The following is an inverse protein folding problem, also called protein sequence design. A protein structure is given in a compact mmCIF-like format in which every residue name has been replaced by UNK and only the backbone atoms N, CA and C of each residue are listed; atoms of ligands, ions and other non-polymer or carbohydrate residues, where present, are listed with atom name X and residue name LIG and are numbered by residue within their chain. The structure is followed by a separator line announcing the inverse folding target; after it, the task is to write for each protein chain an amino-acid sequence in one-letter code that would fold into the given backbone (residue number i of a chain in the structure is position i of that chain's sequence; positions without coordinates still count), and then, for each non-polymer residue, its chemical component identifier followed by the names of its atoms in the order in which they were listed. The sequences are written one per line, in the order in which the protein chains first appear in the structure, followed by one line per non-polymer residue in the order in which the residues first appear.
data_IF_208919027270
#
_entry.id   IF_208919027270
#
_cell.length_a   1.000
_cell.length_b   1.000
_cell.length_c   1.000
_cell.angle_alpha   90.00
_cell.angle_beta   90.00
_cell.angle_gamma   90.00
#
_symmetry.space_group_name_H-M   'P 1'
#
loop_
_entity.id
_entity.type
_entity.pdbx_description
1 polymer ?
#
# COMPACT_ATOMS: atom_id res chain seq x y z
N UNK A 1 -36.80 -8.78 8.26
CA UNK A 1 -36.11 -9.23 8.95
C UNK A 1 -34.42 -8.33 8.05
N UNK A 2 -34.17 -7.48 8.21
CA UNK A 2 -32.83 -6.92 7.43
C UNK A 2 -31.19 -7.52 7.76
N UNK A 3 -31.22 -8.29 6.49
CA UNK A 3 -30.11 -9.22 6.28
C UNK A 3 -28.79 -8.42 6.87
N UNK A 4 -28.55 -7.11 6.43
CA UNK A 4 -27.40 -6.15 6.93
C UNK A 4 -27.59 -5.97 8.61
N UNK A 5 -28.00 -5.97 9.08
CA UNK A 5 -28.47 -6.12 10.77
C UNK A 5 -28.07 -7.90 11.22
N UNK A 6 -28.25 -8.53 10.50
CA UNK A 6 -28.24 -9.72 10.92
C UNK A 6 -26.36 -10.35 10.85
N UNK A 7 -25.94 -9.59 9.38
CA UNK A 7 -24.21 -9.95 9.37
C UNK A 7 -23.82 -8.97 10.41
N UNK A 8 -24.09 -7.90 10.85
CA UNK A 8 -23.47 -6.62 11.87
C UNK A 8 -23.40 -7.34 13.55
N UNK A 9 -24.48 -7.87 13.76
CA UNK A 9 -24.42 -9.03 15.05
C UNK A 9 -23.81 -9.92 15.12
N UNK A 10 -23.89 -11.01 13.83
CA UNK A 10 -22.99 -11.92 13.55
C UNK A 10 -21.66 -12.07 13.50
N UNK A 11 -20.85 -10.40 12.72
CA UNK A 11 -19.73 -10.31 13.10
C UNK A 11 -18.94 -9.42 14.23
N UNK A 12 -19.81 -8.64 14.61
CA UNK A 12 -19.94 -8.50 16.63
C UNK A 12 -19.31 -9.52 16.97
N UNK A 13 -20.00 -11.06 17.38
CA UNK A 13 -19.87 -11.86 17.94
C UNK A 13 -18.75 -12.85 17.73
N UNK A 14 -18.07 -13.09 16.40
CA UNK A 14 -17.31 -13.77 16.01
C UNK A 14 -16.00 -13.15 16.68
N UNK A 15 -15.72 -11.29 16.51
CA UNK A 15 -14.83 -10.73 16.92
C UNK A 15 -14.31 -11.10 18.83
N UNK A 16 -15.57 -10.87 19.40
CA UNK A 16 -15.88 -11.07 20.89
C UNK A 16 -14.95 -12.91 21.30
N UNK A 17 -15.68 -13.46 20.34
CA UNK A 17 -15.00 -14.84 20.76
C UNK A 17 -13.74 -15.28 20.11
N UNK A 18 -13.19 -14.54 18.83
CA UNK A 18 -11.52 -14.57 18.24
C UNK A 18 -10.91 -13.87 19.68
N UNK A 19 -11.40 -12.62 20.15
CA UNK A 19 -10.99 -12.18 21.57
C UNK A 19 -10.55 -12.80 22.67
N UNK A 20 -11.69 -13.61 23.47
CA UNK A 20 -11.65 -14.49 24.30
C UNK A 20 -10.49 -15.65 24.07
N UNK A 21 -10.52 -16.22 23.19
CA UNK A 21 -10.21 -17.63 23.01
C UNK A 21 -8.17 -16.82 22.82
N UNK A 22 -7.90 -15.93 22.23
CA UNK A 22 -6.60 -16.19 21.97
C UNK A 22 -5.66 -15.26 22.83
N UNK A 23 -7.08 -14.34 23.71
CA UNK A 23 -6.28 -13.53 25.33
C UNK A 23 -6.33 -14.98 26.34
N UNK A 24 -7.07 -16.02 25.69
CA UNK A 24 -6.30 -17.53 26.85
C UNK A 24 -5.18 -17.66 26.64
N UNK A 25 -5.29 -17.62 25.17
CA UNK A 25 -3.74 -18.05 24.86
C UNK A 25 -2.76 -17.28 24.89
N UNK A 26 -3.31 -16.06 25.75
CA UNK A 26 -1.79 -15.18 25.94
C UNK A 26 -1.63 -14.16 25.36
N UNK A 27 -2.65 -14.14 23.97
CA UNK A 27 -2.47 -13.31 22.64
C UNK A 27 -3.53 -11.93 22.95
N UNK A 28 -2.73 -10.89 22.93
CA UNK A 28 -3.96 -10.11 23.30
C UNK A 28 -3.56 -9.20 22.03
N UNK A 29 -5.33 -9.40 20.97
CA UNK A 29 -5.99 -8.79 20.21
C UNK A 29 -5.79 -7.40 20.14
N UNK A 30 -5.39 -6.31 18.93
CA UNK A 30 -6.10 -5.21 18.78
C UNK A 30 -7.06 -4.97 18.40
N UNK A 31 -7.75 -4.16 19.00
CA UNK A 31 -9.27 -4.00 18.70
C UNK A 31 -9.34 -3.58 16.91
N UNK A 32 -10.79 -3.94 16.76
CA UNK A 32 -11.60 -4.14 15.15
C UNK A 32 -11.54 -3.30 14.50
N UNK A 33 -11.48 -2.85 13.26
CA UNK A 33 -12.11 -1.69 12.68
C UNK A 33 -13.35 -2.25 11.41
N UNK A 34 -14.05 -1.42 11.61
CA UNK A 34 -15.29 -1.52 10.62
C UNK A 34 -15.56 -0.21 9.83
N UNK A 35 -15.97 -0.28 8.44
CA UNK A 35 -16.97 0.79 7.74
C UNK A 35 -17.90 0.98 8.03
N UNK A 36 -18.63 0.04 9.09
CA UNK A 36 -20.13 0.60 9.51
C UNK A 36 -20.11 1.27 10.87
N UNK A 37 -20.72 2.41 10.65
CA UNK A 37 -21.39 2.94 11.61
C UNK A 37 -21.65 2.05 13.09
N UNK A 38 -22.22 1.43 12.23
CA UNK A 38 -23.14 0.57 13.76
C UNK A 38 -22.50 -0.18 14.82
N UNK A 39 -21.08 -0.80 13.96
CA UNK A 39 -20.07 -1.67 14.38
C UNK A 39 -19.48 -0.69 15.42
N UNK A 40 -19.32 -0.80 16.73
CA UNK A 40 -18.21 0.21 17.13
C UNK A 40 -16.90 -0.28 16.79
N UNK A 41 -16.10 0.93 16.65
CA UNK A 41 -15.06 0.88 16.12
C UNK A 41 -13.97 0.64 17.37
N UNK A 42 -13.65 -0.52 18.13
CA UNK A 42 -13.56 -0.15 19.25
C UNK A 42 -11.62 0.17 19.21
N UNK A 43 -11.24 -0.09 18.06
CA UNK A 43 -9.87 0.79 17.83
C UNK A 43 -9.93 2.14 17.24
N UNK A 44 -10.71 2.69 17.12
CA UNK A 44 -10.47 4.58 17.04
C UNK A 44 -10.12 4.82 18.45
N UNK A 45 -10.93 4.46 19.14
CA UNK A 45 -10.47 4.84 20.55
C UNK A 45 -9.05 4.90 21.33
N UNK A 46 -8.27 4.14 20.81
CA UNK A 46 -6.79 4.05 21.50
C UNK A 46 -5.78 4.54 20.43
N UNK A 47 -5.95 5.44 19.12
CA UNK A 47 -5.18 5.82 18.55
C UNK A 47 -5.52 6.74 16.91
N UNK A 48 -6.71 7.03 17.12
CA UNK A 48 -6.93 8.34 16.11
C UNK A 48 -6.88 9.64 16.66
N UNK A 49 -5.02 10.16 16.45
CA UNK A 49 -4.69 11.16 16.68
C UNK A 49 -5.20 12.08 15.32
N UNK A 50 -5.91 11.07 14.14
CA UNK A 50 -6.04 11.55 12.83
C UNK A 50 -7.92 12.02 12.52
N UNK A 51 -8.15 13.13 12.54
CA UNK A 51 -9.94 13.61 12.19
C UNK A 51 -10.22 12.40 10.76
N UNK A 52 -9.12 12.10 10.21
CA UNK A 52 -10.39 11.34 8.90
C UNK A 52 -10.48 9.42 9.25
N UNK A 53 -10.33 9.11 10.70
CA UNK A 53 -10.51 7.54 10.84
C UNK A 53 -9.67 6.63 10.04
N UNK A 54 -8.54 7.00 9.56
CA UNK A 54 -7.58 6.11 8.75
C UNK A 54 -6.73 5.04 9.39
N UNK A 55 -6.79 4.17 9.17
CA UNK A 55 -6.25 2.57 9.87
C UNK A 55 -5.38 2.22 8.64
N UNK A 56 -3.59 1.65 9.38
CA UNK A 56 -2.97 0.99 8.70
C UNK A 56 -3.53 -0.38 8.69
N UNK A 57 -3.53 -0.97 7.51
CA UNK A 57 -3.78 -2.65 6.78
C UNK A 57 -3.26 -3.02 5.81
N UNK A 58 -2.85 -4.17 5.38
CA UNK A 58 -1.23 -4.56 4.51
C UNK A 58 -0.71 -3.54 4.02
N UNK A 59 0.26 -3.02 5.26
CA UNK A 59 0.90 -1.95 4.31
C UNK A 59 0.58 -0.77 3.78
N UNK A 60 -0.93 -0.62 3.88
CA UNK A 60 -1.89 0.62 3.05
C UNK A 60 -2.56 1.26 4.41
N UNK A 61 -3.16 2.46 3.89
CA UNK A 61 -3.92 3.43 4.53
C UNK A 61 -5.13 2.87 4.20
N UNK A 62 -6.48 2.96 5.28
CA UNK A 62 -7.96 2.54 4.65
C UNK A 62 -8.45 3.68 5.67
N UNK A 63 -9.55 4.13 4.76
CA UNK A 63 -10.59 5.04 5.50
C UNK A 63 -11.69 4.40 5.45
N UNK A 64 -11.61 4.30 7.23
CA UNK A 64 -13.02 3.40 7.32
C UNK A 64 -14.23 4.18 7.38
N UNK A 65 -14.21 5.56 6.80
CA UNK A 65 -15.38 6.07 6.78
C UNK A 65 -16.01 6.13 5.19
N UNK A 66 -15.39 6.29 4.45
CA UNK A 66 -15.05 6.26 2.87
C UNK A 66 -15.54 5.13 2.31
N UNK A 67 -14.78 4.04 2.65
CA UNK A 67 -14.48 2.60 2.36
C UNK A 67 -13.43 2.76 1.31
N UNK A 68 -12.33 3.73 1.15
CA UNK A 68 -11.72 4.12 0.56
C UNK A 68 -10.03 3.43 0.78
N UNK A 69 -9.61 2.36 0.02
CA UNK A 69 -7.81 2.28 0.29
C UNK A 69 -6.97 3.40 -0.47
N UNK A 70 -5.83 3.82 0.46
CA UNK A 70 -5.52 4.53 0.34
C UNK A 70 -3.72 4.18 0.12
N UNK A 71 -2.86 4.30 -1.01
CA UNK A 71 -1.67 4.21 -0.97
C UNK A 71 -1.00 5.25 0.29
N UNK A 72 0.24 4.75 0.29
CA UNK A 72 1.41 5.37 1.12
C UNK A 72 2.11 6.41 -0.35
N UNK A 73 1.78 7.68 0.08
CA UNK A 73 2.61 8.71 -1.25
C UNK A 73 4.25 7.84 -1.16
N UNK A 74 4.37 7.65 -2.29
CA UNK A 74 5.80 7.37 -3.10
C UNK A 74 6.34 8.60 -3.39
N UNK A 75 7.42 8.41 -3.15
CA UNK A 75 8.44 9.31 -3.72
C UNK A 75 9.83 8.93 -4.84
N UNK A 76 9.30 8.60 -5.43
CA UNK A 76 10.56 8.25 -6.57
C UNK A 76 11.86 9.57 -7.12
N UNK A 77 13.08 9.03 -7.21
CA UNK A 77 13.76 10.04 -7.55
C UNK A 77 13.97 10.28 -9.22
N UNK A 78 13.54 11.36 -9.34
CA UNK A 78 13.42 11.60 -10.96
C UNK A 78 14.45 13.07 -11.10
N UNK A 79 15.02 13.85 -10.33
CA UNK A 79 16.30 14.24 -10.08
C UNK A 79 17.20 14.28 -11.02
N UNK A 80 18.11 14.76 -11.35
CA UNK A 80 18.98 14.87 -11.84
C UNK A 80 20.79 14.91 -10.17
N UNK A 81 19.92 15.65 -9.32
CA UNK A 81 20.61 15.48 -8.05
C UNK A 81 21.13 14.53 -7.36
N UNK A 82 20.32 13.27 -7.63
CA UNK A 82 20.69 12.15 -7.17
C UNK A 82 21.37 11.21 -8.30
N UNK A 83 22.05 10.36 -8.47
CA UNK A 83 22.98 9.29 -9.26
C UNK A 83 21.95 8.67 -9.13
N UNK A 84 21.37 8.40 -11.14
CA UNK A 84 20.54 7.18 -10.83
C UNK A 84 21.47 5.96 -11.81
N UNK A 85 21.76 5.05 -10.53
CA UNK A 85 22.08 4.10 -10.67
C UNK A 85 21.04 2.83 -10.22
N UNK A 86 21.36 1.36 -11.38
CA UNK A 86 21.32 0.59 -10.72
C UNK A 86 20.97 0.15 -9.63
N UNK A 87 21.55 0.19 -8.34
CA UNK A 87 21.43 0.31 -7.09
C UNK A 87 20.39 1.34 -7.17
N UNK A 88 20.36 2.26 -7.17
CA UNK A 88 19.42 3.52 -6.63
C UNK A 88 18.14 2.78 -7.22
N UNK A 89 17.93 3.12 -8.38
CA UNK A 89 16.77 1.94 -9.28
C UNK A 89 16.33 1.02 -8.56
N UNK A 90 17.25 0.16 -8.10
CA UNK A 90 16.29 -1.54 -7.51
C UNK A 90 15.81 -0.93 -6.01
N UNK A 91 16.47 -0.02 -5.37
CA UNK A 91 15.82 0.62 -3.86
C UNK A 91 14.70 1.55 -4.46
N UNK A 92 14.36 1.99 -5.12
CA UNK A 92 13.33 2.91 -5.58
C UNK A 92 11.97 1.71 -5.85
N UNK A 93 12.55 0.52 -7.03
CA UNK A 93 11.44 -0.60 -7.15
C UNK A 93 10.95 -0.72 -5.84
N UNK A 94 11.94 -1.21 -4.90
CA UNK A 94 11.33 -2.44 -3.82
C UNK A 94 10.33 -1.36 -2.71
N UNK A 95 10.51 -0.06 -3.07
CA UNK A 95 9.69 0.85 -2.20
C UNK A 95 8.15 0.40 -2.13
N UNK A 96 8.07 0.02 -3.61
CA UNK A 96 6.58 0.24 -4.35
C UNK A 96 6.03 -1.40 -4.16
N UNK A 97 4.83 -1.09 -3.03
CA UNK A 97 4.07 -2.57 -2.68
C UNK A 97 2.58 -2.38 -2.78
N UNK A 98 2.24 -3.47 -3.82
CA UNK A 98 1.02 -3.40 -3.73
C UNK A 98 0.44 -4.95 -3.21
N UNK A 99 0.14 -5.33 -1.98
CA UNK A 99 -0.37 -6.12 -1.58
C UNK A 99 -2.36 -6.62 -2.12
N UNK A 100 -2.17 -5.86 -2.97
CA UNK A 100 -3.92 -5.81 -3.44
C UNK A 100 -3.99 -6.47 -4.85
N UNK A 101 -3.25 -6.26 -5.35
CA UNK A 101 -2.55 -5.71 -7.17
C UNK A 101 -3.00 -4.80 -7.70
N UNK A 102 -4.03 -3.71 -7.24
CA UNK A 102 -4.67 -2.86 -7.80
C UNK A 102 -3.80 -1.76 -8.88
N UNK A 103 -2.84 -1.27 -8.70
CA UNK A 103 -1.35 -0.87 -9.58
C UNK A 103 -0.49 -1.50 -10.21
N UNK A 104 -0.93 -3.48 -9.98
CA UNK A 104 0.33 -4.49 -10.61
C UNK A 104 0.36 -3.53 -12.34
N UNK A 105 -0.35 -2.66 -13.19
CA UNK A 105 0.46 -2.83 -14.39
C UNK A 105 1.07 -1.88 -14.17
N UNK A 106 1.05 -0.96 -13.52
CA UNK A 106 2.22 0.31 -12.99
C UNK A 106 3.95 -0.26 -12.66
N UNK A 107 3.24 -1.73 -11.68
CA UNK A 107 4.52 -2.05 -10.86
C UNK A 107 5.14 -2.89 -11.97
N UNK A 108 4.50 -3.46 -12.86
CA UNK A 108 5.42 -4.23 -13.91
C UNK A 108 6.26 -3.32 -14.83
N UNK A 109 5.66 -2.09 -15.33
CA UNK A 109 6.32 -1.22 -16.34
C UNK A 109 8.03 -1.16 -15.30
N UNK A 110 8.24 -0.67 -13.76
CA UNK A 110 9.16 -0.84 -13.24
C UNK A 110 10.01 -2.00 -13.07
N UNK A 111 9.46 -3.39 -13.25
CA UNK A 111 10.00 -4.66 -12.97
C UNK A 111 10.44 -4.95 -14.24
N UNK A 112 9.78 -4.80 -15.58
CA UNK A 112 10.62 -4.97 -16.76
C UNK A 112 11.61 -3.74 -17.54
N UNK A 113 11.67 -2.66 -16.96
CA UNK A 113 12.93 -1.42 -17.02
C UNK A 113 14.08 -1.89 -16.14
N UNK A 114 13.83 -2.73 -15.01
CA UNK A 114 14.80 -3.53 -13.98
C UNK A 114 15.45 -4.72 -14.77
N UNK A 115 14.64 -5.43 -15.60
CA UNK A 115 14.88 -6.64 -16.62
C UNK A 115 15.24 -6.37 -17.39
N UNK A 116 15.19 -4.84 -17.97
CA UNK A 116 16.21 -4.62 -19.17
C UNK A 116 17.71 -4.12 -18.70
N UNK A 117 17.59 -3.48 -17.74
CA UNK A 117 18.83 -2.96 -17.20
C UNK A 117 19.67 -4.27 -17.04
N UNK A 118 19.26 -5.06 -16.02
CA UNK A 118 19.99 -6.38 -15.60
C UNK A 118 20.05 -7.58 -16.71
N UNK A 119 19.26 -7.67 -17.86
CA UNK A 119 19.44 -8.64 -18.61
C UNK A 119 20.59 -8.47 -20.25
N UNK A 120 21.50 -7.88 -19.55
CA UNK A 120 22.56 -7.76 -20.66
C UNK A 120 22.46 -6.80 -22.05
N UNK A 121 21.31 -5.74 -22.18
CA UNK A 121 21.40 -4.91 -23.29
C UNK A 121 22.20 -3.94 -23.25
N UNK A 122 22.58 -2.92 -21.98
CA UNK A 122 22.97 -1.71 -22.12
C UNK A 122 24.16 -1.70 -20.99
N UNK A 123 24.98 -3.10 -20.65
CA UNK A 123 25.78 -2.99 -19.51
C UNK A 123 26.34 -2.48 -18.58
N UNK A 124 25.18 -1.85 -17.83
CA UNK A 124 25.85 -0.98 -17.09
C UNK A 124 25.97 -1.30 -15.63
N UNK A 125 27.24 -0.98 -15.39
CA UNK A 125 27.60 -1.30 -13.95
C UNK A 125 26.63 -1.35 -12.42
N UNK A 126 26.81 -1.58 -11.41
CA UNK A 126 25.71 -1.54 -10.20
C UNK A 126 25.34 -0.17 -9.69
N UNK A 127 26.53 0.87 -9.81
CA UNK A 127 27.00 1.94 -9.37
C UNK A 127 27.30 3.04 -10.93
N UNK A 128 27.12 2.45 -11.83
CA UNK A 128 27.45 2.98 -13.07
C UNK A 128 25.83 4.19 -12.88
N UNK A 129 27.05 5.27 -13.59
CA UNK A 129 25.43 5.89 -14.45
C UNK A 129 24.68 5.67 -15.78
N UNK A 130 23.21 6.05 -15.33
CA UNK A 130 22.46 5.56 -16.93
C UNK A 130 22.58 6.29 -17.64
N UNK A 131 22.41 5.81 -19.14
CA UNK A 131 22.41 7.18 -20.32
C UNK A 131 21.46 7.85 -20.31
N UNK A 132 21.23 9.13 -20.72
CA UNK A 132 20.44 9.89 -20.73
C UNK A 132 19.00 9.71 -21.35
N UNK A 133 18.92 8.08 -22.01
CA UNK A 133 18.10 7.54 -22.48
C UNK A 133 17.03 7.14 -21.70
N UNK A 134 18.26 6.03 -20.41
CA UNK A 134 17.41 5.45 -19.62
C UNK A 134 16.62 5.89 -18.73
N UNK A 135 17.39 7.10 -18.49
CA UNK A 135 17.16 8.20 -17.43
C UNK A 135 15.77 8.44 -17.69
N UNK A 136 15.20 8.77 -18.73
CA UNK A 136 13.92 9.62 -19.07
C UNK A 136 13.12 8.40 -19.32
N UNK A 137 13.46 7.39 -19.85
CA UNK A 137 12.50 6.49 -19.51
C UNK A 137 12.40 5.46 -18.01
N UNK A 138 13.02 5.86 -16.94
CA UNK A 138 12.48 5.88 -15.89
C UNK A 138 12.10 6.66 -15.06
N UNK A 139 12.26 8.06 -15.40
CA UNK A 139 11.56 9.29 -15.30
C UNK A 139 9.98 8.91 -15.21
N UNK A 140 9.86 8.72 -16.77
CA UNK A 140 8.18 8.61 -16.96
C UNK A 140 7.84 7.05 -16.64
N UNK A 141 8.48 5.92 -16.29
CA UNK A 141 7.61 5.51 -15.61
C UNK A 141 7.27 5.51 -13.82
N UNK A 142 8.42 6.46 -13.17
CA UNK A 142 8.01 6.83 -11.80
C UNK A 142 7.08 8.24 -12.00
N UNK A 143 6.71 8.55 -12.38
CA UNK A 143 5.60 9.57 -12.72
C UNK A 143 4.30 9.08 -12.78
N UNK A 144 4.12 7.53 -13.71
CA UNK A 144 3.00 7.34 -13.74
C UNK A 144 3.12 6.61 -12.48
N UNK A 145 3.57 5.96 -11.81
CA UNK A 145 3.65 4.46 -10.98
C UNK A 145 2.74 5.86 -9.49
N UNK A 146 3.63 7.32 -9.49
CA UNK A 146 3.30 7.99 -8.23
C UNK A 146 2.03 8.42 -8.66
N UNK A 147 1.92 8.65 -9.86
CA UNK A 147 0.28 9.29 -10.06
C UNK A 147 -0.67 8.65 -9.79
N UNK A 148 -0.88 7.27 -10.58
CA UNK A 148 -1.41 5.85 -10.03
C UNK A 148 -1.55 6.04 -8.48
N UNK A 149 -1.03 6.09 -7.31
CA UNK A 149 -0.38 5.81 -5.86
C UNK A 149 -1.15 6.98 -5.39
N UNK A 150 -1.92 7.94 -6.31
CA UNK A 150 -2.59 8.96 -5.78
C UNK A 150 -3.73 9.13 -5.48
N UNK A 151 -4.43 7.64 -6.59
CA UNK A 151 -5.71 7.25 -6.38
C UNK A 151 -6.36 7.09 -5.43
N UNK A 152 -7.22 7.25 -4.84
CA UNK A 152 -7.93 6.76 -3.91
C UNK A 152 -8.87 5.21 -4.54
N UNK A 153 -9.09 4.20 -3.76
CA UNK A 153 -9.76 2.80 -4.80
C UNK A 153 -10.92 2.40 -3.61
N UNK A 154 -11.96 3.01 -4.00
CA UNK A 154 -13.09 2.24 -3.25
C UNK A 154 -13.61 1.13 -3.45
N UNK A 155 -14.06 0.24 -2.27
CA UNK A 155 -14.44 -1.12 -2.54
C UNK A 155 -16.06 -1.14 -2.59
N UNK A 156 -16.85 -0.77 -3.13
CA UNK A 156 -18.53 -0.50 -3.15
C UNK A 156 -18.34 -0.77 -4.84
#
# INVERSE_FOLDING_TARGET
MDISRLQIFESGEQSSESNTLLHEAGFNLRPWNSNNENLPNIAIQEKAEDEDQTVKILGMRWNTKSDNFIYNQLTLTKNDDIPLTKRELLRQSSKIVDPLGLISPFIVTSKLFMQKLYLWKENVNWDGLLTPTLKEEWKSIAVEIEEATKTEVSVN
#
